data_IF_301078882317
#
_entry.id   IF_301078882317
#
_cell.length_a   1.000
_cell.length_b   1.000
_cell.length_c   1.000
_cell.angle_alpha   90.00
_cell.angle_beta   90.00
_cell.angle_gamma   90.00
#
_symmetry.space_group_name_H-M   'P 1'
#
loop_
_entity.id
_entity.type
_entity.pdbx_description
1 polymer ?
#
# COMPACT_ATOMS: atom_id res chain seq x y z
N UNK A 1 9.14 -2.27 -10.39
CA UNK A 1 9.74 -1.28 -10.21
C UNK A 1 8.28 -0.21 -9.07
N UNK A 2 8.61 -0.10 -7.97
CA UNK A 2 7.28 1.03 -7.47
C UNK A 2 9.00 2.15 -7.05
N UNK A 3 7.90 3.62 -7.01
CA UNK A 3 8.41 4.37 -6.52
C UNK A 3 7.69 5.15 -5.33
N UNK A 4 8.77 6.13 -4.09
CA UNK A 4 7.98 6.50 -2.96
C UNK A 4 8.57 8.11 -2.96
N UNK A 5 7.71 8.88 -2.53
CA UNK A 5 8.33 10.31 -2.21
C UNK A 5 7.64 10.92 -1.12
N UNK A 6 8.09 11.92 -0.21
CA UNK A 6 7.68 12.08 1.26
C UNK A 6 8.37 13.13 1.53
N UNK A 7 7.84 14.22 2.15
CA UNK A 7 8.07 15.75 2.23
C UNK A 7 8.98 15.79 3.37
N UNK A 8 10.09 16.31 2.65
CA UNK A 8 11.51 16.21 3.88
C UNK A 8 11.68 17.05 4.75
N UNK A 9 10.83 18.12 4.55
CA UNK A 9 10.65 19.21 5.76
C UNK A 9 9.63 19.10 6.85
N UNK A 10 8.96 17.87 6.63
CA UNK A 10 8.01 17.28 7.95
C UNK A 10 7.83 16.30 8.49
N UNK A 11 8.92 15.52 7.67
CA UNK A 11 9.33 13.65 7.45
C UNK A 11 10.29 13.54 8.05
N UNK A 12 10.83 12.63 8.68
CA UNK A 12 12.14 12.31 8.67
C UNK A 12 12.12 11.15 8.66
N UNK A 13 13.63 10.29 7.50
CA UNK A 13 13.10 8.83 7.33
C UNK A 13 13.76 7.71 7.81
N UNK A 14 13.39 7.20 8.94
CA UNK A 14 13.99 6.37 9.78
C UNK A 14 14.36 5.00 9.19
N UNK A 15 13.92 4.27 8.35
CA UNK A 15 13.87 3.27 7.73
C UNK A 15 13.01 2.93 6.22
N UNK A 16 14.41 1.76 5.57
CA UNK A 16 13.00 1.93 3.91
C UNK A 16 14.04 0.36 3.44
N UNK A 17 12.91 -0.04 2.86
CA UNK A 17 13.49 -1.11 1.89
C UNK A 17 12.42 -1.88 0.68
N UNK A 18 12.80 -3.03 0.49
CA UNK A 18 11.88 -3.56 -0.60
C UNK A 18 11.74 -4.96 -0.46
N UNK A 19 10.30 -5.36 -0.47
CA UNK A 19 10.05 -6.93 -0.28
C UNK A 19 9.67 -7.12 -1.94
N UNK A 20 9.94 -8.27 -2.39
CA UNK A 20 9.52 -8.97 -3.11
C UNK A 20 8.16 -10.60 -3.18
N UNK A 21 7.27 -9.55 -2.78
CA UNK A 21 5.98 -10.30 -2.22
C UNK A 21 5.15 -10.90 -3.59
N UNK A 22 5.67 -11.10 -4.82
CA UNK A 22 4.74 -12.03 -5.78
C UNK A 22 5.83 -12.13 -6.81
N UNK A 23 5.65 -13.35 -7.94
CA UNK A 23 6.52 -13.31 -8.90
C UNK A 23 5.40 -13.63 -10.03
N UNK A 24 5.36 -12.71 -10.90
CA UNK A 24 4.96 -12.68 -12.16
C UNK A 24 5.34 -13.69 -13.32
N UNK A 25 4.78 -14.52 -13.67
CA UNK A 25 4.81 -14.90 -15.45
C UNK A 25 5.57 -14.75 -15.91
N UNK A 26 5.46 -13.57 -16.44
CA UNK A 26 6.05 -12.42 -17.74
C UNK A 26 7.17 -11.70 -17.21
N UNK A 27 6.89 -10.67 -16.28
CA UNK A 27 7.42 -9.73 -15.52
C UNK A 27 8.39 -9.65 -14.56
N UNK A 28 8.59 -11.01 -13.96
CA UNK A 28 9.54 -11.42 -12.86
C UNK A 28 8.97 -10.73 -11.65
N UNK A 29 9.78 -10.98 -10.56
CA UNK A 29 9.47 -10.31 -9.20
C UNK A 29 8.63 -8.88 -9.13
N UNK A 30 7.45 -8.86 -7.63
CA UNK A 30 6.78 -7.96 -7.54
C UNK A 30 6.92 -7.28 -6.52
N UNK A 31 7.46 -5.92 -6.22
CA UNK A 31 7.82 -5.16 -5.27
C UNK A 31 6.59 -4.78 -4.27
N UNK A 32 6.92 -4.78 -2.86
CA UNK A 32 6.40 -4.20 -2.04
C UNK A 32 7.37 -3.08 -1.40
N UNK A 33 7.75 -1.76 -1.98
CA UNK A 33 8.59 -0.96 -0.99
C UNK A 33 7.81 -0.74 0.01
N UNK A 34 8.77 -0.05 0.90
CA UNK A 34 8.22 0.63 2.49
C UNK A 34 9.41 1.67 3.02
N UNK A 35 8.67 2.33 3.56
CA UNK A 35 9.39 3.56 4.01
C UNK A 35 8.88 3.86 5.75
N UNK A 36 9.50 3.87 6.80
CA UNK A 36 9.22 4.39 8.11
C UNK A 36 9.79 5.72 8.41
N UNK A 37 8.66 6.49 8.45
CA UNK A 37 8.65 8.44 8.56
C UNK A 37 8.30 8.17 9.92
N UNK A 38 9.33 9.31 10.67
CA UNK A 38 8.59 10.11 12.31
C UNK A 38 7.98 11.67 11.12
N UNK A 39 6.71 11.77 11.83
CA UNK A 39 6.87 13.69 11.75
C UNK A 39 7.63 14.21 12.42
N UNK A 40 8.48 15.32 12.07
CA UNK A 40 9.64 15.95 12.91
C UNK A 40 8.62 16.48 14.22
N UNK A 41 7.69 17.29 13.91
CA UNK A 41 6.56 18.03 14.89
C UNK A 41 6.24 17.16 16.11
N UNK A 42 5.45 16.07 15.51
CA UNK A 42 4.41 15.62 16.71
C UNK A 42 5.20 14.53 17.05
N UNK A 43 6.27 13.62 16.53
CA UNK A 43 6.82 12.42 16.98
C UNK A 43 6.18 10.92 16.29
N UNK A 44 4.89 11.57 15.67
CA UNK A 44 3.63 10.23 15.22
C UNK A 44 4.80 9.72 13.77
N UNK A 45 4.54 8.10 13.96
CA UNK A 45 5.05 7.20 13.24
C UNK A 45 4.28 6.62 11.68
N UNK A 46 4.74 6.35 10.75
CA UNK A 46 3.96 5.87 9.54
C UNK A 46 4.74 4.96 9.25
N UNK A 47 4.11 3.84 8.91
CA UNK A 47 4.99 2.68 8.29
C UNK A 47 4.01 2.89 6.62
N UNK A 48 4.59 3.13 5.96
CA UNK A 48 4.05 3.33 4.68
C UNK A 48 5.09 1.91 3.45
N UNK A 49 3.57 1.82 2.33
CA UNK A 49 3.88 0.62 1.85
C UNK A 49 3.20 1.17 0.22
N UNK A 50 4.47 0.77 -0.92
CA UNK A 50 3.73 1.01 -1.74
C UNK A 50 3.98 -0.56 -2.73
N UNK A 51 2.92 -1.25 -3.19
CA UNK A 51 2.68 -2.26 -4.20
C UNK A 51 2.49 -1.67 -6.07
N UNK A 52 3.24 -2.97 -6.31
CA UNK A 52 2.43 -3.24 -8.09
C UNK A 52 2.22 -4.13 -8.20
N UNK A 53 0.83 -4.74 -7.88
CA UNK A 53 0.45 -6.05 -8.33
C UNK A 53 0.86 -6.82 -9.64
N UNK A 54 1.17 -8.38 -9.39
CA UNK A 54 1.12 -9.48 -10.47
C UNK A 54 0.22 -9.18 -11.82
N UNK A 55 -0.05 -9.38 -13.26
CA UNK A 55 -0.65 -9.22 -14.36
C UNK A 55 -0.65 -10.80 -14.78
N UNK A 56 -1.89 -11.13 -15.38
CA UNK A 56 -3.10 -10.29 -15.42
C UNK A 56 -3.83 -10.11 -14.06
N UNK A 57 -4.63 -8.83 -14.40
CA UNK A 57 -5.59 -8.51 -13.17
C UNK A 57 -6.27 -9.59 -12.64
N UNK A 58 -6.51 -9.81 -11.04
CA UNK A 58 -6.93 -10.74 -10.39
C UNK A 58 -5.95 -12.34 -10.21
N UNK A 59 -4.58 -12.59 -10.69
CA UNK A 59 -3.93 -13.56 -10.84
C UNK A 59 -3.37 -13.79 -9.99
N UNK A 60 -2.69 -12.73 -9.02
CA UNK A 60 -2.10 -12.87 -7.82
C UNK A 60 -0.58 -14.33 -8.65
N UNK A 61 -0.19 -13.74 -9.94
CA UNK A 61 1.37 -14.21 -10.06
C UNK A 61 1.22 -15.89 -9.59
N UNK A 62 2.54 -16.39 -10.23
CA UNK A 62 2.61 -17.76 -9.70
C UNK A 62 2.41 -18.39 -8.86
N UNK A 63 1.72 -17.73 -7.34
CA UNK A 63 1.39 -18.40 -5.86
C UNK A 63 -0.42 -18.18 -5.75
N UNK A 64 -0.81 -17.31 -6.46
CA UNK A 64 -1.91 -16.49 -6.47
C UNK A 64 -2.03 -15.80 -5.64
N UNK A 65 -3.37 -15.05 -5.39
CA UNK A 65 -3.86 -13.45 -4.75
C UNK A 65 -3.59 -13.84 -3.36
N UNK A 66 -4.31 -15.04 -2.39
CA UNK A 66 -3.93 -15.00 -1.32
C UNK A 66 -2.31 -15.05 -0.93
N UNK A 67 -1.83 -15.56 -1.75
CA UNK A 67 -0.30 -15.35 -1.39
C UNK A 67 0.34 -14.08 -1.58
N UNK A 68 -0.44 -13.62 -1.96
CA UNK A 68 0.55 -11.79 -1.98
C UNK A 68 -0.04 -10.96 -1.30
N UNK A 69 -1.47 -11.34 -0.38
CA UNK A 69 -2.46 -10.48 0.36
C UNK A 69 -1.26 -11.17 2.03
N UNK A 70 -0.75 -12.59 1.76
CA UNK A 70 -0.45 -12.75 2.97
C UNK A 70 1.25 -12.09 3.15
N UNK A 71 1.74 -12.20 2.03
CA UNK A 71 3.55 -11.96 2.22
C UNK A 71 3.39 -10.05 2.33
N UNK A 72 2.25 -9.65 1.51
CA UNK A 72 2.58 -8.10 2.32
C UNK A 72 2.16 -7.81 3.70
N UNK A 73 0.61 -8.43 4.03
CA UNK A 73 1.01 -8.72 5.88
C UNK A 73 1.88 -9.01 6.54
N UNK A 74 2.57 -9.89 6.26
CA UNK A 74 3.90 -10.23 6.86
C UNK A 74 5.19 -9.43 6.93
N UNK A 75 5.39 -8.42 5.98
CA UNK A 75 5.98 -7.26 5.74
C UNK A 75 5.73 -6.13 6.59
N UNK A 76 4.09 -6.02 6.47
CA UNK A 76 3.81 -4.95 7.50
C UNK A 76 4.08 -5.50 8.70
N UNK A 77 3.95 -6.69 9.17
CA UNK A 77 3.78 -7.43 10.87
C UNK A 77 5.44 -7.68 11.35
N UNK A 78 6.38 -8.08 10.13
CA UNK A 78 7.61 -7.52 10.66
C UNK A 78 8.50 -6.26 10.63
N UNK A 79 7.58 -5.21 9.95
CA UNK A 79 9.04 -4.03 9.60
C UNK A 79 8.13 -3.13 10.16
N UNK A 80 6.77 -2.82 10.42
CA UNK A 80 5.81 -2.16 11.09
C UNK A 80 6.54 -2.26 12.79
N UNK A 81 6.58 -0.73 13.39
CA UNK A 81 6.65 -1.19 15.02
C UNK A 81 5.46 -0.80 15.47
N UNK A 82 5.04 -1.21 16.73
CA UNK A 82 3.88 -1.00 18.20
C UNK A 82 3.59 0.32 18.05
N UNK A 83 2.60 0.96 17.62
CA UNK A 83 2.17 2.06 17.69
C UNK A 83 2.22 3.01 16.17
N UNK A 84 2.88 2.33 14.96
CA UNK A 84 2.96 3.19 13.67
C UNK A 84 1.64 3.04 13.17
N UNK A 85 1.51 4.45 12.37
CA UNK A 85 0.40 4.31 11.64
C UNK A 85 0.46 3.54 10.27
N UNK A 86 0.31 2.15 9.87
CA UNK A 86 0.48 1.23 8.54
C UNK A 86 -0.75 2.21 7.83
N UNK A 87 0.20 2.19 6.53
CA UNK A 87 -0.77 3.27 5.06
C UNK A 87 -0.23 2.49 4.08
N UNK A 88 -0.84 1.30 3.35
CA UNK A 88 -0.54 0.51 2.09
C UNK A 88 -0.75 1.32 0.92
N UNK A 89 -0.57 1.57 -0.18
CA UNK A 89 -1.24 1.79 -1.24
C UNK A 89 -0.76 1.23 -2.30
N UNK A 90 -1.15 1.12 -3.46
CA UNK A 90 -0.71 1.05 -4.93
C UNK A 90 -1.71 0.63 -6.46
N UNK A 91 -1.20 -0.16 -7.12
CA UNK A 91 -1.68 -0.87 -8.00
C UNK A 91 -1.89 -1.95 -8.04
N UNK A 92 -2.58 -2.76 -7.29
CA UNK A 92 -2.66 -3.98 -6.92
C UNK A 92 -3.42 -5.47 -7.98
N UNK A 93 -3.23 -4.66 -9.52
CA UNK A 93 -3.77 -5.48 -10.51
C UNK A 93 -4.50 -6.59 -9.99
N UNK A 94 -5.46 -6.32 -8.95
CA UNK A 94 -6.22 -6.88 -8.43
C UNK A 94 -7.95 -6.36 -7.95
N UNK A 95 -8.79 -6.64 -8.06
CA UNK A 95 -10.11 -6.28 -8.06
C UNK A 95 -10.76 -6.11 -6.68
N UNK A 96 -12.15 -5.52 -6.47
CA UNK A 96 -12.38 -5.84 -4.92
C UNK A 96 -13.07 -6.97 -4.83
N UNK A 97 -13.13 -7.75 -5.60
CA UNK A 97 -13.94 -9.05 -5.22
C UNK A 97 -12.29 -10.32 -5.29
N UNK A 98 -11.29 -9.94 -5.45
CA UNK A 98 -10.48 -11.00 -5.79
C UNK A 98 -10.05 -11.55 -4.73
N UNK A 99 -8.68 -12.39 -4.49
CA UNK A 99 -7.98 -13.29 -2.82
C UNK A 99 -7.25 -12.22 -2.56
N UNK A 100 -6.66 -11.14 -3.40
CA UNK A 100 -5.46 -10.48 -3.02
C UNK A 100 -6.45 -9.46 -2.60
N UNK A 101 -7.09 -8.40 -2.60
CA UNK A 101 -8.07 -7.44 -1.75
C UNK A 101 -8.89 -7.84 -0.37
N UNK A 102 -9.43 -9.20 -0.55
CA UNK A 102 -10.01 -9.83 0.48
C UNK A 102 -9.00 -10.36 1.71
N UNK A 103 -7.82 -10.43 1.27
CA UNK A 103 -6.69 -11.07 2.37
C UNK A 103 -6.51 -9.82 2.74
N UNK A 104 -6.13 -8.71 2.32
CA UNK A 104 -5.65 -7.39 3.33
C UNK A 104 -6.49 -6.62 3.46
N UNK A 105 -8.14 -6.97 3.51
CA UNK A 105 -8.92 -6.48 4.02
C UNK A 105 -9.30 -7.01 5.48
N UNK A 106 -8.93 -8.51 5.61
CA UNK A 106 -8.90 -8.45 7.26
C UNK A 106 -8.01 -7.97 8.18
N UNK A 107 -6.99 -7.70 7.49
CA UNK A 107 -6.47 -7.11 8.30
C UNK A 107 -6.32 -4.98 8.53
N UNK A 108 -6.43 -4.66 7.14
CA UNK A 108 -6.37 -3.14 6.94
C UNK A 108 -8.05 -2.67 6.16
N UNK A 109 -8.23 -1.67 7.20
CA UNK A 109 -9.18 -0.81 6.25
C UNK A 109 -9.42 -0.32 4.88
N UNK A 110 -10.02 -0.59 4.51
CA UNK A 110 -9.87 0.23 3.22
C UNK A 110 -10.53 2.07 3.32
N UNK A 111 -9.07 2.74 3.39
CA UNK A 111 -9.51 4.23 2.84
C UNK A 111 -10.15 5.01 1.83
N UNK A 112 -9.60 4.01 0.89
CA UNK A 112 -10.16 4.95 -0.53
C UNK A 112 -9.58 4.16 -1.50
N UNK A 113 -10.44 4.02 -2.64
CA UNK A 113 -10.06 3.28 -4.10
C UNK A 113 -10.82 2.27 -4.65
N UNK A 114 -10.88 1.83 -5.73
CA UNK A 114 -11.50 0.73 -6.67
C UNK A 114 -11.00 0.77 -8.20
N UNK A 115 -11.96 -0.48 -8.40
CA UNK A 115 -10.87 -1.02 -9.86
C UNK A 115 -9.73 -1.73 -9.32
N UNK A 116 -8.49 -1.53 -9.38
CA UNK A 116 -7.54 -1.86 -9.32
C UNK A 116 -6.51 -1.21 -8.12
N UNK A 117 -6.68 0.02 -7.93
CA UNK A 117 -5.95 1.19 -7.12
C UNK A 117 -6.44 1.39 -5.81
N UNK A 118 -5.33 1.18 -4.90
CA UNK A 118 -6.80 1.21 -3.24
C UNK A 118 -5.59 1.98 -2.73
N UNK A 119 -6.03 2.42 -1.69
CA UNK A 119 -5.25 3.31 -0.52
C UNK A 119 -5.88 2.36 1.13
N UNK A 120 -5.04 1.82 1.50
CA UNK A 120 -5.34 0.69 3.04
C UNK A 120 -4.65 1.45 4.16
N UNK A 121 -5.20 1.17 5.12
CA UNK A 121 -5.22 1.55 6.67
C UNK A 121 -4.97 0.84 7.80
N UNK A 122 -4.40 0.60 8.42
CA UNK A 122 -4.66 0.14 10.29
C UNK A 122 -5.77 1.42 11.19
N UNK A 123 -5.32 2.09 10.97
CA UNK A 123 -6.39 3.57 11.37
C UNK A 123 -7.91 3.58 11.81
N UNK A 124 -7.96 3.98 12.47
CA UNK A 124 -10.27 3.89 12.86
C UNK A 124 -10.53 4.85 12.57
N UNK A 125 -11.71 4.91 12.06
CA UNK A 125 -12.55 5.95 11.42
C UNK A 125 -12.51 5.75 9.85
N UNK A 126 -13.60 6.66 8.71
CA UNK A 126 -13.03 7.27 7.78
C UNK A 126 -11.67 8.01 7.52
N UNK A 127 -11.02 8.10 5.87
CA UNK A 127 -10.39 9.15 5.51
C UNK A 127 -11.35 10.79 6.46
N UNK A 128 -10.59 11.46 6.38
CA UNK A 128 -10.60 12.81 6.60
C UNK A 128 -11.55 13.68 4.70
N UNK A 129 -10.53 13.43 4.10
CA UNK A 129 -10.72 12.99 2.67
C UNK A 129 -10.32 12.39 2.19
N UNK A 130 -10.80 11.92 0.95
CA UNK A 130 -10.56 11.30 -0.10
C UNK A 130 -11.26 11.26 -1.31
N UNK A 131 -10.76 11.30 -2.23
CA UNK A 131 -10.78 11.78 -4.00
C UNK A 131 -9.78 11.30 -4.92
N UNK A 132 -10.50 11.28 -6.54
CA UNK A 132 -9.75 10.85 -7.50
C UNK A 132 -9.22 12.75 -8.02
N UNK A 133 -8.23 12.51 -8.25
CA UNK A 133 -7.33 13.62 -8.93
C UNK A 133 -7.43 13.84 -10.32
N UNK A 134 -8.19 13.07 -10.96
CA UNK A 134 -8.13 12.47 -12.36
C UNK A 134 -7.03 11.86 -12.97
N UNK A 135 -6.54 11.67 -13.96
CA UNK A 135 -5.83 10.57 -15.00
C UNK A 135 -4.55 11.58 -15.36
N UNK A 136 -4.42 12.78 -15.68
CA UNK A 136 -3.33 13.78 -15.58
C UNK A 136 -2.41 13.06 -16.73
N UNK A 137 -3.08 12.42 -17.86
CA UNK A 137 -2.04 11.63 -18.50
C UNK A 137 -1.63 10.37 -18.49
N UNK A 138 -2.23 9.38 -17.25
CA UNK A 138 -1.91 8.32 -17.13
C UNK A 138 -3.24 7.51 -17.84
N UNK A 139 -2.99 6.54 -17.97
CA UNK A 139 -3.84 5.17 -17.84
C UNK A 139 -4.96 4.97 -16.63
N UNK A 140 -4.54 5.17 -15.40
CA UNK A 140 -5.01 5.22 -14.01
C UNK A 140 -5.63 6.88 -13.76
N UNK A 141 -5.99 6.37 -12.90
CA UNK A 141 -6.36 8.49 -11.99
C UNK A 141 -5.64 8.31 -10.99
N UNK A 142 -5.44 9.18 -10.55
CA UNK A 142 -4.80 9.52 -9.26
C UNK A 142 -5.38 9.20 -8.19
N UNK A 143 -4.85 8.38 -6.85
CA UNK A 143 -6.57 8.94 -5.54
C UNK A 143 -5.42 9.47 -4.53
N UNK A 144 -6.03 10.22 -3.99
CA UNK A 144 -5.54 11.19 -2.80
C UNK A 144 -6.43 11.00 -1.53
N UNK A 145 -5.93 10.53 -0.21
CA UNK A 145 -6.75 10.31 1.02
C UNK A 145 -5.89 11.20 2.22
N UNK A 146 -6.33 11.33 2.79
CA UNK A 146 -6.18 12.56 4.15
C UNK A 146 -6.26 11.95 5.15
N UNK A 147 -5.86 11.36 6.27
CA UNK A 147 -5.73 9.99 7.35
C UNK A 147 -5.14 11.20 8.51
N UNK A 148 -6.23 10.59 9.39
CA UNK A 148 -5.83 11.57 10.63
C UNK A 148 -5.50 10.13 11.63
N UNK A 149 -3.60 11.14 11.99
CA UNK A 149 -2.98 10.20 13.12
C UNK A 149 -3.56 9.83 14.03
N UNK A 150 -3.14 8.69 14.67
CA UNK A 150 -3.74 8.70 16.55
C UNK A 150 -2.81 9.61 17.08
#
# INVERSE_FOLDING_TARGET
>A
HCCMAYRTASWQLLDRGVAWVAQDQKYGPRPAQWMRLRHTQTGKLVFFVNHHGPIPINGGGVCGGASVAYNILTLVATKAQAGDAVILVGDFNSDPGSATIRGIESSLHRAYGGGIDFIFSNLEGPALDARSLGNGGSDHAAISAALQLP
#
